data_IF_672064742908
#
_entry.id   IF_672064742908
#
_cell.length_a   1.000
_cell.length_b   1.000
_cell.length_c   1.000
_cell.angle_alpha   90.00
_cell.angle_beta   90.00
_cell.angle_gamma   90.00
#
_symmetry.space_group_name_H-M   'P 1'
#
loop_
_entity.id
_entity.type
_entity.pdbx_description
1 polymer ?
#
# COMPACT_ATOMS: atom_id res chain seq x y z
N UNK A 1 -31.97 -37.70 -31.46
CA UNK A 1 -30.66 -37.64 -30.91
C UNK A 1 -29.56 -36.62 -30.92
N UNK A 2 -29.36 -36.60 -32.84
CA UNK A 2 -28.16 -35.77 -33.05
C UNK A 2 -28.10 -34.25 -32.64
N UNK A 3 -29.67 -33.88 -32.63
CA UNK A 3 -29.43 -32.00 -32.34
C UNK A 3 -28.88 -31.63 -31.10
N UNK A 4 -29.17 -32.29 -30.13
CA UNK A 4 -28.66 -31.96 -28.90
C UNK A 4 -27.25 -32.00 -28.71
N UNK A 5 -26.56 -33.04 -29.41
CA UNK A 5 -24.96 -32.92 -29.61
C UNK A 5 -24.28 -31.86 -29.95
N UNK A 6 -25.39 -31.23 -30.98
CA UNK A 6 -24.61 -29.96 -31.49
C UNK A 6 -25.14 -28.46 -30.78
N UNK A 7 -26.02 -28.54 -29.86
CA UNK A 7 -26.41 -27.94 -28.89
C UNK A 7 -25.44 -27.54 -27.41
N UNK A 8 -25.37 -28.80 -27.49
CA UNK A 8 -24.06 -28.56 -25.70
C UNK A 8 -22.87 -27.69 -25.79
N UNK A 9 -22.16 -27.97 -27.05
CA UNK A 9 -21.08 -27.38 -26.94
C UNK A 9 -21.00 -25.88 -27.15
N UNK A 10 -22.25 -24.89 -27.63
CA UNK A 10 -23.12 -23.95 -27.37
C UNK A 10 -23.32 -23.71 -26.53
N UNK A 11 -23.76 -24.20 -25.78
CA UNK A 11 -24.37 -23.94 -24.18
C UNK A 11 -23.40 -23.82 -23.51
N UNK A 12 -22.04 -24.78 -22.96
CA UNK A 12 -20.96 -24.71 -22.59
C UNK A 12 -20.19 -23.36 -22.54
N UNK A 13 -20.11 -22.97 -24.33
CA UNK A 13 -19.63 -22.07 -24.28
C UNK A 13 -20.02 -20.71 -23.72
N UNK A 14 -21.07 -20.82 -23.94
CA UNK A 14 -22.02 -19.45 -23.78
C UNK A 14 -22.05 -19.65 -21.63
N UNK A 15 -22.03 -20.61 -21.06
CA UNK A 15 -21.84 -20.80 -19.80
C UNK A 15 -20.79 -20.28 -19.17
N UNK A 16 -19.51 -20.70 -19.77
CA UNK A 16 -17.82 -19.94 -19.80
C UNK A 16 -17.93 -18.56 -20.27
N UNK A 17 -17.86 -18.63 -21.40
CA UNK A 17 -18.48 -17.37 -21.11
C UNK A 17 -18.75 -16.17 -20.30
N UNK A 18 -20.25 -16.10 -19.65
CA UNK A 18 -20.47 -15.70 -18.97
C UNK A 18 -19.95 -15.75 -17.65
N UNK A 19 -19.43 -16.75 -17.01
CA UNK A 19 -18.70 -17.06 -15.97
C UNK A 19 -17.19 -15.95 -16.21
N UNK A 20 -16.32 -15.92 -17.18
CA UNK A 20 -14.85 -15.21 -17.89
C UNK A 20 -15.35 -14.12 -17.67
N UNK A 21 -16.94 -13.32 -17.90
CA UNK A 21 -17.59 -12.01 -18.30
C UNK A 21 -17.50 -11.34 -16.63
N UNK A 22 -18.37 -12.56 -15.92
CA UNK A 22 -18.77 -12.08 -14.50
C UNK A 22 -17.04 -11.62 -13.65
N UNK A 23 -16.11 -12.69 -14.12
CA UNK A 23 -15.08 -12.96 -13.31
C UNK A 23 -13.93 -11.43 -13.71
N UNK A 24 -14.25 -10.70 -15.22
CA UNK A 24 -13.47 -9.30 -15.55
C UNK A 24 -14.48 -7.97 -14.26
N UNK A 25 -14.97 -8.73 -14.04
CA UNK A 25 -15.94 -7.38 -12.79
C UNK A 25 -15.42 -7.69 -11.09
N UNK A 26 -14.75 -8.93 -11.03
CA UNK A 26 -14.40 -9.55 -9.69
C UNK A 26 -13.08 -8.40 -9.14
N UNK A 27 -13.01 -7.37 -8.48
CA UNK A 27 -12.16 -6.52 -8.17
C UNK A 27 -10.42 -7.52 -7.59
N UNK A 28 -9.66 -7.91 -8.09
CA UNK A 28 -8.72 -8.78 -7.79
C UNK A 28 -7.65 -8.24 -6.70
N UNK A 29 -8.06 -7.29 -5.98
CA UNK A 29 -7.18 -6.28 -5.05
C UNK A 29 -8.23 -6.32 -3.83
N UNK A 30 -9.23 -7.09 -3.67
CA UNK A 30 -10.29 -7.03 -2.47
C UNK A 30 -10.04 -8.67 -1.38
N UNK A 31 -8.82 -8.95 -2.03
CA UNK A 31 -8.13 -9.89 -1.00
C UNK A 31 -8.10 -9.33 0.48
N UNK A 32 -8.98 -9.56 1.82
CA UNK A 32 -8.26 -8.82 2.72
C UNK A 32 -6.90 -9.42 3.26
N UNK A 33 -6.42 -8.45 3.42
CA UNK A 33 -4.41 -8.17 4.21
C UNK A 33 -5.03 -9.61 5.24
N UNK A 34 -4.12 -10.35 5.45
CA UNK A 34 -4.00 -11.21 6.28
C UNK A 34 -3.04 -10.23 7.72
N UNK A 35 -3.11 -9.26 7.30
CA UNK A 35 -2.36 -8.50 8.02
C UNK A 35 -3.49 -7.44 8.94
N UNK A 36 -4.51 -7.41 8.38
CA UNK A 36 -5.40 -6.14 8.97
C UNK A 36 -5.49 -7.05 10.42
N UNK A 37 -5.96 -6.21 11.62
CA UNK A 37 -5.89 -6.34 12.84
C UNK A 37 -4.29 -6.85 13.80
N UNK A 38 -3.47 -7.22 12.79
CA UNK A 38 -2.10 -7.68 13.35
C UNK A 38 -1.05 -6.04 13.59
N UNK A 39 -0.79 -6.24 15.00
CA UNK A 39 0.63 -4.92 15.06
C UNK A 39 1.16 -5.25 14.05
N UNK A 40 1.92 -4.33 13.30
CA UNK A 40 3.08 -4.06 12.33
C UNK A 40 4.32 -4.81 12.67
N UNK A 41 4.74 -5.62 11.82
CA UNK A 41 5.89 -5.97 11.98
C UNK A 41 7.17 -6.00 12.61
N UNK A 42 7.62 -6.81 13.51
CA UNK A 42 8.98 -6.44 13.91
C UNK A 42 10.32 -5.78 13.19
N UNK A 43 11.10 -5.13 12.70
CA UNK A 43 12.34 -4.81 11.99
C UNK A 43 12.96 -3.89 12.84
N UNK A 44 14.24 -4.25 11.92
CA UNK A 44 15.74 -3.03 12.68
C UNK A 44 16.19 -3.19 10.93
N UNK A 45 15.83 -1.96 10.48
CA UNK A 45 16.53 -1.58 9.19
C UNK A 45 17.03 0.07 8.97
N UNK A 46 18.21 0.19 8.55
CA UNK A 46 18.43 1.75 8.37
C UNK A 46 17.16 2.68 7.61
N UNK A 47 17.99 3.87 8.00
CA UNK A 47 16.63 4.88 7.69
C UNK A 47 17.27 4.96 5.71
N UNK A 48 16.60 5.38 5.09
CA UNK A 48 17.14 5.90 3.93
C UNK A 48 18.16 7.19 3.90
N UNK A 49 17.61 7.93 5.07
CA UNK A 49 18.19 9.07 4.80
C UNK A 49 19.14 8.95 6.54
N UNK A 50 20.45 9.40 6.28
CA UNK A 50 21.00 9.39 7.37
C UNK A 50 21.84 8.07 7.52
N UNK A 51 22.45 7.74 8.92
CA UNK A 51 22.51 6.35 9.56
C UNK A 51 21.74 5.66 10.43
N UNK A 52 20.83 6.48 10.54
CA UNK A 52 19.91 5.81 11.93
C UNK A 52 19.24 4.24 11.72
N UNK A 53 19.15 3.32 12.72
CA UNK A 53 18.49 2.30 12.48
C UNK A 53 17.09 2.48 12.52
N UNK A 54 15.80 2.40 12.45
CA UNK A 54 14.48 2.12 12.34
C UNK A 54 14.18 0.91 13.22
N UNK A 55 13.01 1.06 13.77
CA UNK A 55 12.08 0.00 14.50
C UNK A 55 10.72 -0.29 14.27
N UNK A 56 9.68 -0.79 14.42
CA UNK A 56 8.23 -0.63 14.86
C UNK A 56 7.99 0.34 15.63
N UNK A 57 8.80 0.12 16.32
CA UNK A 57 8.87 1.54 17.74
C UNK A 57 8.77 2.86 17.49
N UNK A 58 9.26 3.16 16.28
CA UNK A 58 9.69 4.36 16.14
C UNK A 58 8.53 4.78 15.06
N UNK A 59 7.50 3.75 14.85
CA UNK A 59 6.33 4.37 13.72
C UNK A 59 4.84 4.44 14.96
N UNK A 60 4.78 4.54 15.91
CA UNK A 60 4.22 4.55 17.47
C UNK A 60 3.61 6.01 17.65
N UNK A 61 2.58 5.74 18.51
CA UNK A 61 2.33 6.99 19.37
C UNK A 61 1.16 7.66 18.60
N UNK A 62 1.12 8.05 16.83
CA UNK A 62 -0.09 8.47 16.52
C UNK A 62 -0.32 7.14 15.10
N UNK A 63 -1.67 8.13 14.74
CA UNK A 63 -1.95 7.59 13.50
C UNK A 63 -1.44 7.58 12.20
N UNK A 64 -0.65 6.90 11.29
CA UNK A 64 0.06 6.76 10.07
C UNK A 64 -0.43 6.02 8.78
N UNK A 65 -0.09 6.81 7.79
CA UNK A 65 -0.37 6.20 6.04
C UNK A 65 1.38 5.50 6.33
N UNK A 66 1.47 4.28 6.01
CA UNK A 66 2.76 3.37 5.28
C UNK A 66 2.66 3.09 4.39
N UNK A 67 3.55 3.83 3.42
CA UNK A 67 3.40 3.84 2.23
C UNK A 67 4.65 3.09 1.40
N UNK A 68 4.46 1.98 0.51
CA UNK A 68 5.70 0.93 0.16
C UNK A 68 5.55 1.31 -1.54
N UNK A 69 7.23 2.03 -1.73
CA UNK A 69 7.89 2.62 -2.77
C UNK A 69 8.91 2.14 -3.28
N UNK A 70 9.38 2.40 -4.77
CA UNK A 70 10.61 2.59 -4.99
C UNK A 70 10.66 3.23 -6.19
N UNK A 71 12.00 3.57 -6.46
CA UNK A 71 12.49 4.87 -7.85
C UNK A 71 12.00 3.84 -9.16
N UNK A 72 12.21 3.02 -9.01
CA UNK A 72 11.54 1.53 -10.32
C UNK A 72 10.47 1.30 -10.86
N UNK A 73 9.28 2.10 -9.90
CA UNK A 73 8.13 1.53 -9.34
C UNK A 73 7.33 3.21 -10.52
N UNK A 74 6.70 2.96 -11.84
CA UNK A 74 6.27 3.74 -12.20
C UNK A 74 4.79 4.81 -11.58
N UNK A 75 4.35 3.73 -11.13
CA UNK A 75 2.89 4.09 -10.52
C UNK A 75 3.02 4.73 -9.42
N UNK A 76 4.14 4.54 -8.23
CA UNK A 76 4.64 5.41 -7.48
C UNK A 76 5.31 6.77 -7.54
N UNK A 77 5.67 6.91 -9.09
CA UNK A 77 5.90 8.24 -9.45
C UNK A 77 4.64 9.45 -9.37
N UNK A 78 3.07 8.59 -10.02
CA UNK A 78 2.35 9.09 -10.26
C UNK A 78 1.64 9.82 -9.05
N UNK A 79 1.40 8.87 -7.57
CA UNK A 79 0.89 9.16 -6.40
C UNK A 79 1.99 10.08 -5.41
N UNK A 80 3.62 10.34 -6.06
CA UNK A 80 4.08 11.29 -5.02
C UNK A 80 3.59 12.52 -5.02
N UNK A 81 3.11 13.12 -5.78
CA UNK A 81 2.65 14.33 -5.56
C UNK A 81 1.52 14.63 -5.01
N UNK A 82 0.70 13.27 -4.74
CA UNK A 82 -0.50 13.24 -3.41
C UNK A 82 -0.61 13.51 -2.30
N UNK A 83 1.03 12.54 -2.12
CA UNK A 83 1.61 12.78 -0.99
C UNK A 83 1.96 13.26 -0.47
N UNK A 84 3.14 14.36 -0.84
CA UNK A 84 3.90 15.49 -0.67
C UNK A 84 2.38 16.27 0.16
N UNK A 85 1.79 16.55 -0.87
CA UNK A 85 0.35 17.94 -0.56
C UNK A 85 -0.28 16.98 1.03
N UNK A 86 -0.48 15.73 0.99
CA UNK A 86 -0.83 15.00 2.22
C UNK A 86 -0.28 15.52 3.24
N UNK A 87 1.23 15.58 3.24
CA UNK A 87 2.58 15.94 4.22
C UNK A 87 2.54 17.26 4.56
N UNK A 88 2.42 17.65 3.82
CA UNK A 88 1.94 19.35 3.95
C UNK A 88 0.82 20.17 4.70
N UNK A 89 -0.20 19.10 4.57
CA UNK A 89 -1.55 18.97 5.15
C UNK A 89 -1.81 18.67 6.58
N UNK A 90 -0.59 17.96 7.04
CA UNK A 90 0.02 17.63 8.31
C UNK A 90 -0.55 15.71 8.57
N UNK A 91 -0.67 15.27 7.54
CA UNK A 91 -0.70 13.49 7.28
C UNK A 91 0.29 13.06 7.68
N UNK A 92 0.62 12.15 8.68
CA UNK A 92 2.01 11.09 8.72
C UNK A 92 2.12 10.44 7.79
N UNK A 93 3.04 10.14 7.17
CA UNK A 93 3.20 9.53 6.16
C UNK A 93 4.91 8.83 6.30
N UNK A 94 5.40 7.35 6.66
CA UNK A 94 6.11 6.78 6.64
C UNK A 94 6.07 6.33 5.36
N UNK A 95 7.47 5.52 4.89
CA UNK A 95 8.23 5.62 3.54
C UNK A 95 8.78 4.28 3.97
N UNK A 96 8.26 2.64 3.12
CA UNK A 96 9.18 1.84 3.03
C UNK A 96 9.54 1.63 1.55
N UNK A 97 10.81 2.16 1.33
CA UNK A 97 11.73 1.57 0.12
C UNK A 97 11.62 0.89 0.21
N UNK A 98 11.57 0.03 -0.61
CA UNK A 98 10.99 -1.38 -1.07
C UNK A 98 12.09 -2.10 -2.22
N UNK A 99 13.13 -2.79 -2.13
CA UNK A 99 13.45 -3.46 -2.94
C UNK A 99 14.43 -2.31 -4.07
N UNK A 100 15.35 -1.21 -3.64
CA UNK A 100 15.71 -0.23 -4.61
C UNK A 100 16.98 0.01 -4.20
N UNK A 101 17.27 0.77 -4.70
CA UNK A 101 18.91 1.15 -4.48
C UNK A 101 19.15 2.64 -3.28
N UNK A 102 19.66 2.52 -2.54
CA UNK A 102 20.12 3.86 -1.76
C UNK A 102 20.40 5.36 -2.21
N UNK A 103 21.20 5.08 -3.24
CA UNK A 103 21.37 6.22 -4.15
C UNK A 103 20.40 6.82 -4.73
N UNK A 104 19.81 5.80 -5.85
CA UNK A 104 18.91 6.46 -6.17
C UNK A 104 17.72 6.84 -5.23
N UNK A 105 17.08 6.50 -4.53
CA UNK A 105 16.16 6.36 -3.30
C UNK A 105 16.61 8.03 -2.69
N UNK A 106 17.34 8.26 -2.30
CA UNK A 106 18.07 9.71 -2.20
C UNK A 106 17.96 10.69 -2.99
N UNK A 107 18.15 10.43 -4.56
CA UNK A 107 18.22 11.20 -5.50
C UNK A 107 16.49 11.70 -5.48
N UNK A 108 16.12 10.63 -5.56
CA UNK A 108 14.45 10.51 -5.55
C UNK A 108 13.69 11.35 -4.72
N UNK A 109 13.88 11.41 -3.74
CA UNK A 109 13.38 12.60 -2.77
C UNK A 109 14.05 13.82 -2.92
N UNK A 110 15.32 13.73 -3.57
CA UNK A 110 15.66 15.33 -3.62
C UNK A 110 15.01 16.19 -4.74
N UNK A 111 14.46 15.31 -5.72
CA UNK A 111 14.63 15.79 -7.10
C UNK A 111 12.84 15.92 -6.93
N UNK A 112 12.02 15.21 -6.15
CA UNK A 112 10.67 14.78 -5.99
C UNK A 112 9.72 15.67 -4.96
N UNK A 113 10.68 15.91 -3.85
CA UNK A 113 10.34 16.42 -2.73
C UNK A 113 10.42 14.83 -1.57
N UNK A 114 10.28 15.01 -0.31
CA UNK A 114 10.08 13.73 0.41
C UNK A 114 8.86 14.10 1.36
N UNK A 115 7.82 13.38 1.01
CA UNK A 115 6.55 13.26 1.89
C UNK A 115 6.60 12.83 3.05
N UNK A 116 8.21 12.07 3.54
CA UNK A 116 8.11 11.02 4.32
C UNK A 116 8.52 11.37 5.98
N UNK A 117 8.34 11.04 6.95
CA UNK A 117 8.38 11.78 8.32
C UNK A 117 9.67 10.80 8.85
N UNK A 118 9.87 9.75 8.21
CA UNK A 118 10.45 8.33 8.45
C UNK A 118 10.53 7.50 6.96
N UNK A 119 11.62 7.31 6.51
CA UNK A 119 11.89 6.20 5.28
C UNK A 119 12.59 5.10 5.97
N UNK A 120 12.38 3.79 5.67
CA UNK A 120 12.91 2.41 5.77
C UNK A 120 12.98 2.47 4.75
N UNK A 121 14.71 1.74 4.45
CA UNK A 121 15.51 1.43 3.67
C UNK A 121 15.14 -0.49 3.93
N UNK A 122 14.05 -1.06 2.77
CA UNK A 122 14.06 -2.49 2.68
C UNK A 122 14.73 -2.97 1.73
N UNK A 123 15.90 -2.83 1.64
CA UNK A 123 16.97 -3.04 -0.39
C UNK A 123 16.22 -4.77 0.05
N UNK A 124 16.31 -5.61 0.59
CA UNK A 124 16.26 -7.21 0.52
C UNK A 124 15.05 -7.33 0.37
N UNK A 125 13.79 -6.49 0.59
CA UNK A 125 12.42 -6.85 0.61
C UNK A 125 11.75 -7.58 1.70
N UNK A 126 12.70 -7.96 2.90
CA UNK A 126 12.17 -8.51 4.32
C UNK A 126 11.16 -8.06 5.15
N UNK A 127 10.88 -6.45 5.07
CA UNK A 127 9.90 -6.48 5.83
C UNK A 127 8.68 -5.91 4.60
N UNK A 128 9.17 -6.06 3.55
CA UNK A 128 7.77 -5.68 2.67
C UNK A 128 7.30 -7.33 2.29
N UNK A 129 8.03 -8.31 2.69
CA UNK A 129 7.69 -9.92 2.63
C UNK A 129 6.58 -10.01 3.97
N UNK A 130 7.18 -9.41 4.99
CA UNK A 130 6.41 -9.68 6.22
C UNK A 130 5.22 -9.31 6.26
N UNK A 131 4.78 -8.04 6.11
CA UNK A 131 3.87 -7.02 5.28
C UNK A 131 2.84 -7.56 3.91
N UNK A 132 3.58 -9.04 3.47
CA UNK A 132 2.55 -9.54 2.82
C UNK A 132 2.54 -7.96 1.31
N UNK A 133 3.56 -7.79 0.77
CA UNK A 133 3.47 -6.65 -0.63
C UNK A 133 3.70 -7.29 -1.51
N UNK A 134 2.66 -7.18 -1.99
CA UNK A 134 2.55 -8.02 -3.86
C UNK A 134 3.76 -7.00 -4.46
N UNK A 135 3.81 -5.76 -4.65
CA UNK A 135 4.62 -5.28 -5.36
C UNK A 135 4.40 -3.23 -4.72
N UNK A 136 4.12 -2.29 -5.72
CA UNK A 136 4.61 -1.04 -5.41
C UNK A 136 3.75 -0.62 -6.29
N UNK A 137 2.77 0.53 -6.24
CA UNK A 137 2.52 1.07 -4.88
C UNK A 137 1.43 0.27 -3.83
N UNK A 138 2.00 0.21 -2.43
CA UNK A 138 1.03 -0.35 -1.68
C UNK A 138 0.76 0.71 -0.47
N UNK A 139 0.04 1.05 -0.03
CA UNK A 139 -0.30 1.42 1.52
C UNK A 139 -1.63 1.32 2.74
N UNK A 140 -0.59 1.02 3.98
CA UNK A 140 -1.23 0.85 5.14
C UNK A 140 -1.07 2.00 5.68
N UNK A 141 -2.61 2.05 6.69
CA UNK A 141 -3.10 2.57 7.62
C UNK A 141 -3.19 1.76 8.59
N UNK A 142 -1.96 2.47 9.74
CA UNK A 142 -1.26 2.03 11.16
C UNK A 142 -2.04 3.14 12.18
N UNK A 143 -2.99 2.47 13.41
CA UNK A 143 -3.15 3.22 14.25
C UNK A 143 -1.98 3.89 15.61
N UNK A 144 -2.38 4.30 16.60
CA UNK A 144 -1.42 4.91 17.45
C UNK A 144 -0.59 4.02 18.19
N UNK A 145 -0.89 2.56 18.29
CA UNK A 145 -0.38 1.10 18.81
C UNK A 145 0.43 0.49 17.59
N UNK A 146 0.33 0.56 16.43
CA UNK A 146 1.37 0.31 15.47
C UNK A 146 0.38 -0.78 14.71
N UNK A 147 -1.38 -1.47 14.95
CA UNK A 147 -1.74 -1.95 14.01
C UNK A 147 -2.21 -1.74 13.35
N UNK A 148 -2.25 -2.50 11.76
CA UNK A 148 -2.22 -2.20 10.50
C UNK A 148 -4.37 -2.31 10.76
N UNK A 149 -4.16 -1.28 10.10
CA UNK A 149 -6.17 -0.93 10.14
C UNK A 149 -6.86 -1.15 8.57
N UNK A 150 -5.86 -1.24 8.06
CA UNK A 150 -6.54 -1.20 6.25
C UNK A 150 -5.38 -1.40 5.36
N UNK A 151 -5.03 -1.68 4.27
CA UNK A 151 -4.31 -2.26 3.46
C UNK A 151 -5.23 -1.71 2.19
N UNK A 152 -4.53 -0.47 1.39
CA UNK A 152 -4.91 -0.11 -0.19
C UNK A 152 -3.52 -1.14 -1.24
N UNK A 153 -4.25 -1.40 -2.21
CA UNK A 153 -3.12 -1.68 -3.39
C UNK A 153 -3.49 -0.96 -4.15
N UNK A 154 -2.17 -0.20 -4.33
CA UNK A 154 -2.72 1.05 -6.18
C UNK A 154 -2.11 2.19 -5.58
N UNK A 155 -2.15 3.00 -6.55
CA UNK A 155 -2.24 4.14 -6.53
C UNK A 155 -3.20 5.36 -5.54
N UNK A 156 -1.98 6.33 -4.77
CA UNK A 156 -3.41 6.91 -3.91
C UNK A 156 -3.59 8.22 -4.95
N UNK A 157 -4.10 8.59 -5.04
CA UNK A 157 -4.60 9.59 -5.69
C UNK A 157 -5.86 10.62 -5.14
N UNK A 158 -6.18 11.51 -5.16
CA UNK A 158 -6.84 12.23 -4.84
C UNK A 158 -8.48 11.79 -4.33
N UNK A 159 -8.77 10.88 -5.18
CA UNK A 159 -10.06 10.68 -4.87
C UNK A 159 -10.13 9.60 -3.96
N UNK A 160 -8.86 8.27 -4.65
CA UNK A 160 -8.57 7.34 -3.07
C UNK A 160 -8.66 7.98 -1.89
N UNK A 161 -7.82 8.95 -1.93
CA UNK A 161 -7.43 9.95 -0.57
C UNK A 161 -8.83 10.27 0.48
N UNK A 162 -9.45 11.20 -0.26
CA UNK A 162 -10.74 11.40 -0.09
C UNK A 162 -11.97 10.50 0.30
N UNK A 163 -11.94 9.33 -0.81
CA UNK A 163 -13.38 8.70 -0.54
C UNK A 163 -13.06 7.27 0.34
N UNK A 164 -11.82 7.04 0.29
CA UNK A 164 -10.98 5.47 1.16
C UNK A 164 -10.58 6.24 2.24
N UNK A 165 -9.30 6.87 2.23
CA UNK A 165 -8.21 6.66 2.98
C UNK A 165 -8.73 8.13 4.45
N UNK A 166 -9.40 8.63 3.93
CA UNK A 166 -8.89 9.97 5.12
C UNK A 166 -10.57 9.81 5.92
N UNK A 167 -11.35 9.14 5.58
CA UNK A 167 -12.02 9.18 6.46
C UNK A 167 -12.05 7.41 7.52
N UNK A 168 -11.17 6.80 7.24
CA UNK A 168 -10.24 6.15 7.99
C UNK A 168 -9.30 6.55 8.97
N UNK A 169 -8.49 7.07 8.53
CA UNK A 169 -7.55 7.91 9.23
C UNK A 169 -7.96 8.97 10.16
N UNK A 170 -8.94 9.79 9.63
CA UNK A 170 -9.15 10.31 10.61
C UNK A 170 -10.49 9.74 11.46
N UNK A 171 -10.99 8.36 11.74
CA UNK A 171 -11.53 8.20 12.71
C UNK A 171 -9.87 7.67 13.79
N UNK A 172 -9.30 6.89 13.10
CA UNK A 172 -8.33 6.82 13.75
C UNK A 172 -7.59 7.67 14.83
N UNK A 173 -7.70 9.19 14.45
CA UNK A 173 -7.55 10.35 14.88
C UNK A 173 -8.01 10.78 16.37
N UNK A 174 -9.26 10.14 15.68
CA UNK A 174 -10.99 10.75 16.94
C UNK A 174 -10.48 9.08 18.19
N UNK A 175 -10.27 8.13 17.71
CA UNK A 175 -9.96 6.99 18.61
C UNK A 175 -8.85 7.27 19.52
N UNK A 176 -7.94 8.25 18.97
CA UNK A 176 -6.91 8.52 20.11
C UNK A 176 -6.79 9.89 20.61
N UNK A 177 -8.08 10.20 21.00
CA UNK A 177 -8.36 11.48 21.31
C UNK A 177 -8.78 11.14 22.31
N UNK A 178 -7.93 11.85 23.92
CA UNK A 178 -8.56 11.28 25.59
C UNK A 178 -10.01 11.76 25.30
#
# INVERSE_FOLDING_TARGET
>A
MKRWIMVLPLAVFLLVAVFLYRGLYLDPAELPSAMIGKPFPHFSLPAVEGESTLTQADLLGKPALVNVWGTWCVSCRVEHPVLNKLAEQGVRIYGVNYKDDNAAALKWLKDFHNPYQLNIRDEQGTLGLDLGVYGAPETFLIDAKGIIRHKFVGVVDETVWREQLAPLYQGLIDEGRP
#
